data_IF_815765373779
#
_entry.id   IF_815765373779
#
_cell.length_a   1.000
_cell.length_b   1.000
_cell.length_c   1.000
_cell.angle_alpha   90.00
_cell.angle_beta   90.00
_cell.angle_gamma   90.00
#
_symmetry.space_group_name_H-M   'P 1'
#
loop_
_entity.id
_entity.type
_entity.pdbx_description
1 polymer ?
#
# COMPACT_ATOMS: atom_id res chain seq x y z
N UNK A 1 4.77 -21.45 -6.72
CA UNK A 1 4.38 -20.94 -6.53
C UNK A 1 3.75 -20.99 -4.53
N UNK A 2 4.13 -20.06 -3.69
CA UNK A 2 3.75 -20.30 -2.61
C UNK A 2 2.81 -20.35 -2.33
N UNK A 3 1.97 -21.43 -1.43
CA UNK A 3 0.54 -21.77 -1.10
C UNK A 3 0.12 -20.55 0.07
N UNK A 4 0.76 -20.35 0.92
CA UNK A 4 0.28 -18.74 1.51
C UNK A 4 -0.15 -18.06 0.45
N UNK A 5 0.69 -17.13 -0.76
CA UNK A 5 -0.07 -16.06 -1.39
C UNK A 5 -1.40 -16.70 -2.49
N UNK A 6 -1.05 -17.71 -2.91
CA UNK A 6 -3.19 -18.13 -3.31
C UNK A 6 -4.12 -18.26 -2.54
N UNK A 7 -3.59 -18.86 -1.32
CA UNK A 7 -4.79 -18.71 -0.08
C UNK A 7 -5.04 -17.65 0.45
N UNK A 8 -4.43 -16.39 0.56
CA UNK A 8 -4.70 -15.45 1.37
C UNK A 8 -5.80 -14.43 0.11
N UNK A 9 -5.14 -14.58 -1.37
CA UNK A 9 -6.10 -14.49 -2.38
C UNK A 9 -7.43 -14.71 -2.57
N UNK A 10 -7.61 -15.91 -2.12
CA UNK A 10 -8.91 -16.32 -1.89
C UNK A 10 -10.04 -16.27 -1.27
N UNK A 11 -9.19 -16.09 -0.20
CA UNK A 11 -10.11 -16.00 0.83
C UNK A 11 -10.32 -14.70 1.01
N UNK A 12 -9.42 -13.75 0.70
CA UNK A 12 -9.83 -12.30 0.33
C UNK A 12 -10.94 -12.07 -0.60
N UNK A 13 -10.79 -13.31 -1.68
CA UNK A 13 -11.30 -12.79 -2.74
C UNK A 13 -10.87 -11.88 -3.83
N UNK A 14 -10.05 -11.51 -3.72
CA UNK A 14 -9.07 -10.35 -4.42
C UNK A 14 -7.71 -11.59 -5.64
N UNK A 15 -7.42 -10.96 -6.30
CA UNK A 15 -6.41 -10.91 -7.27
C UNK A 15 -5.25 -10.38 -7.10
N UNK A 16 -4.31 -10.63 -6.59
CA UNK A 16 -3.21 -9.79 -6.27
C UNK A 16 -1.76 -10.34 -6.64
N UNK A 17 -1.74 -12.10 -6.77
CA UNK A 17 -0.32 -12.69 -7.19
C UNK A 17 -0.16 -12.43 -8.49
N UNK A 18 1.62 -12.57 -8.52
CA UNK A 18 1.91 -12.06 -10.28
C UNK A 18 2.79 -10.93 -10.63
N UNK A 19 3.58 -10.74 -11.05
CA UNK A 19 4.93 -9.62 -11.85
C UNK A 19 3.87 -9.07 -12.80
N UNK A 20 4.07 -7.91 -12.94
CA UNK A 20 3.92 -6.92 -13.93
C UNK A 20 5.16 -5.97 -14.48
N UNK A 21 5.37 -6.01 -15.25
CA UNK A 21 6.78 -5.23 -15.96
C UNK A 21 6.47 -4.31 -16.90
N UNK A 22 5.05 -4.47 -17.23
CA UNK A 22 4.80 -3.58 -18.33
C UNK A 22 5.05 -2.13 -18.78
N UNK A 23 4.73 -1.51 -17.49
CA UNK A 23 4.74 -0.28 -17.49
C UNK A 23 6.21 0.34 -16.41
N UNK A 24 6.77 -0.51 -16.09
CA UNK A 24 8.44 0.01 -15.32
C UNK A 24 9.17 1.22 -16.06
N UNK A 25 9.39 2.15 -15.17
CA UNK A 25 10.66 2.46 -16.10
C UNK A 25 11.64 3.24 -14.81
N UNK A 26 12.72 4.26 -15.19
CA UNK A 26 13.75 4.53 -14.44
C UNK A 26 13.50 5.07 -13.32
N UNK A 27 11.86 5.37 -12.75
CA UNK A 27 11.94 6.01 -11.02
C UNK A 27 11.07 5.04 -10.66
N UNK A 28 10.50 4.03 -11.61
CA UNK A 28 9.20 3.06 -10.77
C UNK A 28 9.42 1.65 -11.05
N UNK A 29 8.94 0.70 -10.40
CA UNK A 29 9.37 -0.41 -10.34
C UNK A 29 8.42 -1.38 -10.55
N UNK A 30 8.86 -2.38 -11.36
CA UNK A 30 7.17 -3.19 -11.75
C UNK A 30 6.40 -3.65 -10.69
N UNK A 31 5.23 -3.99 -11.10
CA UNK A 31 4.13 -4.06 -10.14
C UNK A 31 4.84 -5.89 -9.75
N UNK A 32 4.93 -6.00 -8.27
CA UNK A 32 5.59 -7.14 -7.56
C UNK A 32 4.85 -7.12 -6.26
N UNK A 33 3.97 -8.35 -5.96
CA UNK A 33 3.53 -7.68 -4.94
C UNK A 33 4.18 -8.49 -3.23
N UNK A 34 4.05 -7.25 -1.76
CA UNK A 34 4.14 -7.89 -1.09
C UNK A 34 3.80 -9.29 -0.86
N UNK A 35 5.16 -10.07 -0.12
CA UNK A 35 4.33 -11.53 -0.16
C UNK A 35 3.70 -11.44 1.28
N UNK A 36 2.68 -12.33 1.27
CA UNK A 36 1.49 -12.53 2.44
C UNK A 36 2.48 -12.25 4.00
N UNK A 37 3.75 -13.20 3.91
CA UNK A 37 4.08 -13.66 5.05
C UNK A 37 4.79 -12.45 5.81
N UNK A 38 5.27 -11.09 5.12
CA UNK A 38 5.71 -9.98 5.43
C UNK A 38 4.65 -9.33 5.99
N UNK A 39 3.11 -9.28 5.19
CA UNK A 39 2.05 -8.33 5.84
C UNK A 39 1.79 -9.06 7.03
N UNK A 40 1.43 -10.49 6.97
CA UNK A 40 1.07 -11.14 8.53
C UNK A 40 1.82 -10.84 9.33
N UNK A 41 3.25 -10.55 9.98
CA UNK A 41 4.34 -9.92 10.43
C UNK A 41 4.15 -8.87 10.95
N UNK A 42 3.68 -7.65 9.92
CA UNK A 42 2.65 -6.33 10.10
C UNK A 42 2.27 -6.73 10.51
N UNK A 43 0.90 -7.26 10.25
CA UNK A 43 -0.44 -7.07 10.81
C UNK A 43 -0.08 -7.38 12.43
N UNK A 44 0.55 -8.29 12.87
CA UNK A 44 0.97 -9.33 14.29
C UNK A 44 1.48 -8.30 14.90
N UNK A 45 2.01 -7.34 14.56
CA UNK A 45 3.47 -6.41 15.09
C UNK A 45 3.07 -5.65 16.32
N UNK A 46 1.65 -5.22 16.20
CA UNK A 46 1.23 -4.38 17.05
C UNK A 46 1.05 -2.73 16.95
N UNK A 47 1.87 -2.94 15.85
CA UNK A 47 1.90 -1.00 15.04
C UNK A 47 0.90 -0.53 14.43
N UNK A 48 -0.04 -1.29 13.58
CA UNK A 48 -1.10 -0.71 13.16
C UNK A 48 -2.75 -1.57 13.93
N UNK A 49 -3.09 -0.69 14.41
CA UNK A 49 -4.41 -0.72 15.23
C UNK A 49 -5.41 -0.10 14.26
N UNK A 50 -6.90 -0.52 14.58
CA UNK A 50 -8.32 -0.07 14.15
C UNK A 50 -8.24 1.23 14.34
N UNK A 51 -7.90 2.21 15.04
CA UNK A 51 -7.52 3.67 14.71
C UNK A 51 -6.69 4.00 14.01
N UNK A 52 -5.83 3.59 13.25
CA UNK A 52 -4.29 3.86 12.84
C UNK A 52 -5.33 3.93 11.32
N UNK A 53 -4.50 4.66 10.14
CA UNK A 53 -5.29 4.86 8.79
C UNK A 53 -3.92 4.94 8.22
N UNK A 54 -3.86 3.97 7.82
CA UNK A 54 -2.70 3.44 6.63
C UNK A 54 -2.64 4.22 5.26
N UNK A 55 -1.73 4.77 4.83
CA UNK A 55 -1.45 5.26 3.44
C UNK A 55 -0.38 4.41 2.85
N UNK A 56 -0.37 3.59 1.43
CA UNK A 56 0.10 2.44 0.92
C UNK A 56 0.63 3.05 -0.48
N UNK A 57 2.21 3.85 -0.46
CA UNK A 57 2.75 4.63 -1.60
C UNK A 57 3.10 3.40 -2.79
N UNK A 58 1.95 3.50 -3.77
CA UNK A 58 2.30 2.51 -4.63
C UNK A 58 1.87 1.33 -4.66
N UNK A 59 0.43 1.26 -4.20
CA UNK A 59 -0.48 0.46 -4.09
C UNK A 59 -0.18 -0.93 -4.62
N UNK A 60 -0.15 -0.90 -6.09
CA UNK A 60 -0.37 -2.13 -6.92
C UNK A 60 -1.88 -2.39 -7.08
N UNK A 61 -1.88 -3.71 -6.97
CA UNK A 61 -3.46 -4.24 -7.06
C UNK A 61 -4.16 -4.35 -5.52
N UNK A 62 -3.46 -3.31 -4.46
CA UNK A 62 -4.20 -3.48 -3.61
C UNK A 62 -3.80 -4.19 -2.50
N UNK A 63 -2.91 -5.87 -2.72
CA UNK A 63 -2.85 -6.73 -1.35
C UNK A 63 -2.91 -6.02 -0.25
N UNK A 64 -1.89 -4.87 0.42
CA UNK A 64 -1.61 -4.57 1.46
C UNK A 64 -2.38 -3.89 2.20
N UNK A 65 -3.38 -3.14 1.16
CA UNK A 65 -4.59 -2.38 1.57
C UNK A 65 -5.54 -3.28 2.32
N UNK A 66 -5.98 -4.22 1.30
CA UNK A 66 -7.10 -4.94 1.59
C UNK A 66 -6.93 -6.39 2.97
N UNK A 67 -5.90 -6.52 2.93
CA UNK A 67 -4.58 -7.87 3.58
C UNK A 67 -5.05 -6.81 4.95
N UNK A 68 -4.44 -5.59 5.37
CA UNK A 68 -3.92 -4.71 6.55
C UNK A 68 -5.35 -4.95 6.87
N UNK A 69 -5.98 -4.17 6.49
CA UNK A 69 -7.46 -3.83 6.19
C UNK A 69 -8.33 -4.69 7.24
N UNK A 70 -8.26 -6.15 7.01
CA UNK A 70 -8.90 -7.02 6.96
C UNK A 70 -8.40 -7.45 8.56
N UNK A 71 -6.88 -7.39 8.72
CA UNK A 71 -6.39 -8.22 10.02
C UNK A 71 -6.60 -7.09 10.67
N UNK A 72 -6.47 -5.72 11.04
CA UNK A 72 -6.62 -4.52 11.98
C UNK A 72 -7.77 -3.79 12.14
N UNK A 73 -8.80 -4.18 10.91
CA UNK A 73 -9.63 -3.38 10.96
C UNK A 73 -9.06 -1.80 10.88
N UNK A 74 -8.27 -1.53 10.79
CA UNK A 74 -7.84 0.01 10.14
C UNK A 74 -8.58 0.28 8.71
N UNK A 75 -8.46 2.03 8.66
CA UNK A 75 -8.56 2.33 7.37
C UNK A 75 -7.39 2.34 6.48
N UNK A 76 -7.20 2.05 5.28
CA UNK A 76 -6.49 1.68 4.18
C UNK A 76 -6.80 2.86 2.92
N UNK A 77 -5.36 3.80 2.73
CA UNK A 77 -5.53 4.64 1.39
C UNK A 77 -4.50 3.92 0.59
N UNK A 78 -4.69 3.56 -0.76
CA UNK A 78 -3.88 2.86 -1.79
C UNK A 78 -3.84 3.68 -2.82
N UNK A 79 -2.58 4.73 -2.86
CA UNK A 79 -2.40 5.25 -4.27
C UNK A 79 -1.34 4.42 -5.19
N UNK A 80 -1.95 4.81 -6.71
CA UNK A 80 -1.31 4.42 -7.75
C UNK A 80 -1.48 4.85 -8.87
N UNK A 81 0.04 4.73 -9.89
CA UNK A 81 -0.09 6.02 -10.92
C UNK A 81 -0.39 5.87 -12.15
N UNK A 82 -0.39 3.80 -12.13
CA UNK A 82 -0.44 3.12 -13.44
C UNK A 82 -2.09 2.84 -13.44
N UNK A 83 -2.59 3.43 -14.65
CA UNK A 83 -4.08 3.19 -14.84
C UNK A 83 -4.53 1.72 -14.87
N UNK A 84 -3.88 1.20 -15.49
CA UNK A 84 -4.13 -0.41 -15.60
C UNK A 84 -4.35 -1.06 -13.94
N UNK A 85 -3.20 -0.72 -13.52
CA UNK A 85 -2.78 -1.60 -11.96
C UNK A 85 -4.02 -0.96 -11.21
N UNK A 86 -4.36 0.46 -11.42
CA UNK A 86 -5.34 1.01 -10.55
C UNK A 86 -6.62 0.30 -11.01
N UNK A 87 -6.89 0.25 -11.84
CA UNK A 87 -8.10 -0.82 -12.18
C UNK A 87 -8.27 -1.74 -11.68
N UNK A 88 -7.35 -2.65 -11.30
CA UNK A 88 -7.32 -3.98 -11.01
C UNK A 88 -7.08 -3.63 -9.22
N UNK A 89 -6.88 -3.00 -8.74
CA UNK A 89 -6.98 -2.42 -7.61
C UNK A 89 -8.36 -1.90 -6.74
N UNK A 90 -9.19 -1.36 -7.87
CA UNK A 90 -10.62 -1.03 -7.83
C UNK A 90 -11.33 -1.81 -7.69
N UNK A 91 -11.12 -3.27 -8.58
CA UNK A 91 -11.67 -4.31 -8.75
C UNK A 91 -11.68 -5.32 -8.12
N UNK A 92 -10.48 -5.40 -7.49
CA UNK A 92 -10.18 -6.24 -6.03
C UNK A 92 -11.18 -5.57 -4.66
N UNK A 93 -11.06 -4.13 -5.13
CA UNK A 93 -12.12 -3.42 -3.36
C UNK A 93 -13.14 -4.25 -3.80
N UNK A 94 -13.94 -3.97 -4.98
CA UNK A 94 -15.57 -4.46 -5.26
C UNK A 94 -15.66 -5.85 -4.98
N UNK A 95 -14.85 -6.86 -5.02
CA UNK A 95 -14.93 -8.35 -5.25
C UNK A 95 -14.61 -8.44 -3.67
N UNK A 96 -13.67 -8.16 -3.05
CA UNK A 96 -12.94 -8.49 -1.69
C UNK A 96 -13.80 -7.72 -0.70
N UNK A 97 -13.48 -8.73 0.43
CA UNK A 97 -14.62 -8.85 1.73
C UNK A 97 -14.44 -7.94 2.55
N UNK A 98 -12.70 -7.19 2.09
CA UNK A 98 -12.26 -6.37 3.20
C UNK A 98 -12.22 -4.99 2.43
N UNK A 99 -12.97 -4.72 1.64
CA UNK A 99 -13.41 -3.64 0.55
C UNK A 99 -13.94 -2.09 1.13
N UNK A 100 -14.72 -2.37 2.35
CA UNK A 100 -15.49 -1.09 2.52
C UNK A 100 -14.48 -0.04 2.74
N UNK A 101 -13.55 -0.63 3.94
CA UNK A 101 -12.43 0.55 4.66
C UNK A 101 -11.40 1.07 3.59
N UNK A 102 -11.00 0.37 2.42
CA UNK A 102 -10.11 1.05 2.16
C UNK A 102 -10.79 1.88 0.31
N UNK A 103 -9.72 2.52 0.38
CA UNK A 103 -9.87 3.69 -0.77
C UNK A 103 -8.81 3.36 -1.63
N UNK A 104 -8.84 4.01 -2.67
CA UNK A 104 -7.38 3.41 -4.26
C UNK A 104 -7.61 5.05 -4.72
N UNK A 105 -6.69 5.39 -5.13
CA UNK A 105 -6.67 6.91 -5.71
C UNK A 105 -5.46 7.14 -6.91
N UNK A 106 -6.11 7.30 -8.08
CA UNK A 106 -5.22 7.01 -9.60
C UNK A 106 -4.04 8.73 -9.33
N UNK A 107 -2.75 8.34 -8.43
CA UNK A 107 -1.90 9.92 -8.24
C UNK A 107 -0.67 8.89 -8.06
N UNK A 108 0.11 10.03 -8.64
CA UNK A 108 1.21 10.30 -8.24
C UNK A 108 2.23 10.29 -7.23
N UNK A 109 3.07 9.04 -6.53
CA UNK A 109 3.49 9.38 -5.27
C UNK A 109 3.81 10.81 -4.60
N UNK A 110 4.87 11.11 -5.75
CA UNK A 110 5.23 12.81 -5.80
C UNK A 110 4.20 13.78 -5.65
N UNK A 111 3.11 13.83 -6.06
CA UNK A 111 1.96 14.53 -6.14
C UNK A 111 1.22 14.55 -5.35
N UNK A 112 0.97 13.82 -4.16
CA UNK A 112 0.14 13.49 -3.79
C UNK A 112 0.07 14.26 -2.16
N UNK A 113 -0.83 14.84 -1.64
CA UNK A 113 -1.07 15.59 -0.20
C UNK A 113 -1.49 14.54 0.74
N UNK A 114 -0.75 14.47 1.52
CA UNK A 114 -0.74 13.65 2.71
C UNK A 114 -1.84 13.97 3.59
N UNK A 115 -3.33 13.08 3.72
CA UNK A 115 -4.26 13.94 4.45
C UNK A 115 -3.35 13.78 6.08
N UNK A 116 -4.27 14.69 7.13
CA UNK A 116 -4.29 15.11 8.26
C UNK A 116 -4.49 13.16 9.38
N UNK A 117 -5.22 12.88 8.94
CA UNK A 117 -6.10 11.59 9.82
C UNK A 117 -4.76 10.57 9.54
N UNK A 118 -3.77 10.37 8.38
CA UNK A 118 -2.82 9.32 8.02
C UNK A 118 -2.00 9.72 9.04
N UNK A 119 -1.61 8.37 9.80
CA UNK A 119 -0.19 7.63 10.78
C UNK A 119 0.30 6.67 10.24
N UNK A 120 -0.15 6.22 9.76
CA UNK A 120 0.70 5.01 8.79
C UNK A 120 1.54 4.89 7.94
N UNK A 121 2.84 4.64 7.16
CA UNK A 121 2.85 4.66 5.83
C UNK A 121 3.51 3.33 5.85
N UNK A 122 3.04 2.90 4.04
CA UNK A 122 3.71 1.56 3.93
C UNK A 122 4.27 1.99 2.38
N UNK A 123 5.56 1.47 2.43
CA UNK A 123 6.95 1.39 0.92
C UNK A 123 7.31 -0.03 1.26
N UNK A 124 6.66 -0.28 -0.44
CA UNK A 124 7.46 -1.69 -0.85
C UNK A 124 8.53 -1.14 -1.88
N UNK A 125 9.94 -1.72 -1.82
CA UNK A 125 10.47 -1.21 -2.37
C UNK A 125 11.14 0.03 -2.90
N UNK A 126 11.31 0.80 -2.42
CA UNK A 126 10.70 2.32 -2.53
C UNK A 126 11.31 2.93 -3.67
N UNK A 127 10.94 4.35 -4.45
CA UNK A 127 10.61 4.87 -5.37
C UNK A 127 12.68 5.05 -5.30
N UNK A 128 12.64 5.89 -6.70
CA UNK A 128 14.18 6.40 -6.97
C UNK A 128 14.09 7.61 -5.40
N UNK A 129 15.61 8.07 -5.47
CA UNK A 129 15.95 8.80 -4.25
C UNK A 129 14.98 10.32 -4.41
N UNK A 130 14.89 10.29 -5.65
CA UNK A 130 14.35 11.80 -5.90
C UNK A 130 12.81 11.93 -5.67
N UNK A 131 11.92 10.51 -5.78
CA UNK A 131 10.87 11.04 -5.80
C UNK A 131 10.45 10.08 -4.43
N UNK A 132 11.08 9.30 -3.75
CA UNK A 132 11.28 9.42 -2.30
C UNK A 132 11.33 10.70 -1.21
N UNK A 133 12.29 11.63 -1.98
CA UNK A 133 12.32 13.20 -1.22
C UNK A 133 11.32 13.82 -1.05
N UNK A 134 10.49 13.96 -2.63
CA UNK A 134 9.31 14.80 -2.60
C UNK A 134 7.60 13.75 -1.64
N UNK A 135 8.45 12.54 -1.11
CA UNK A 135 7.24 11.93 -0.57
C UNK A 135 7.63 12.31 0.79
N UNK A 136 8.59 12.63 1.18
CA UNK A 136 9.05 12.71 2.62
C UNK A 136 8.70 14.40 2.61
N UNK A 137 9.22 14.99 1.41
CA UNK A 137 8.80 16.33 1.86
C UNK A 137 7.02 16.34 2.26
N UNK A 138 6.21 15.93 1.55
CA UNK A 138 4.64 15.76 1.46
C UNK A 138 4.41 15.57 2.75
N UNK A 139 5.32 14.45 3.48
CA UNK A 139 4.54 14.03 5.10
C UNK A 139 5.15 14.89 6.02
N UNK A 140 6.43 15.04 5.92
CA UNK A 140 7.00 16.25 6.86
C UNK A 140 5.87 17.73 6.70
N UNK A 141 5.20 17.75 5.43
CA UNK A 141 4.51 19.30 5.97
C UNK A 141 3.17 18.78 6.05
N UNK A 142 2.17 18.01 6.23
CA UNK A 142 1.50 17.05 6.48
C UNK A 142 1.72 17.46 8.00
N UNK A 143 2.52 16.58 8.75
CA UNK A 143 2.74 16.83 10.10
C UNK A 143 3.19 18.14 10.78
N UNK A 144 3.94 18.63 9.86
CA UNK A 144 3.92 20.31 10.14
C UNK A 144 2.42 20.78 11.04
N UNK A 145 1.57 21.20 9.37
CA UNK A 145 0.44 21.21 9.56
C UNK A 145 -0.65 20.39 10.45
N UNK A 146 -0.63 19.36 11.26
CA UNK A 146 -1.44 18.81 11.69
C UNK A 146 -0.16 17.68 12.75
N UNK A 147 0.31 18.42 13.74
CA UNK A 147 1.60 17.34 14.76
C UNK A 147 0.58 16.42 15.03
N UNK A 148 1.67 15.20 15.04
CA UNK A 148 1.08 13.65 15.23
C UNK A 148 2.11 12.67 15.16
N UNK A 149 2.10 11.59 15.71
CA UNK A 149 3.12 10.44 15.43
C UNK A 149 2.89 9.84 14.19
N UNK A 150 3.65 9.47 12.85
CA UNK A 150 3.48 9.23 12.07
C UNK A 150 4.50 7.91 11.83
N UNK A 151 4.21 6.75 12.04
CA UNK A 151 5.00 5.12 11.39
C UNK A 151 5.31 4.81 9.76
N UNK A 152 6.72 4.54 9.43
CA UNK A 152 6.58 4.19 8.26
C UNK A 152 7.25 3.43 7.87
N UNK A 153 7.36 2.19 7.27
CA UNK A 153 7.25 0.95 7.41
C UNK A 153 7.86 0.40 5.84
N UNK A 154 9.00 0.05 6.24
CA UNK A 154 9.77 0.04 4.60
C UNK A 154 10.03 -1.21 4.14
N UNK A 155 9.49 -1.80 2.91
CA UNK A 155 9.70 -3.33 2.84
C UNK A 155 10.62 -3.24 1.43
N UNK A 156 11.81 -3.87 1.72
CA UNK A 156 13.01 -4.23 0.61
C UNK A 156 13.23 -6.04 0.61
N UNK A 157 12.59 -6.02 -0.80
CA UNK A 157 12.44 -7.85 -0.95
C UNK A 157 13.93 -8.34 -1.43
N UNK A 158 14.39 -9.32 -0.52
CA UNK A 158 15.82 -9.67 -0.74
C UNK A 158 15.86 -10.49 -1.75
N UNK A 159 17.08 -10.37 -3.09
CA UNK A 159 17.04 -11.09 -3.99
C UNK A 159 17.69 -12.88 -4.01
#
# INVERSE_FOLDING_TARGET
MDINETRWDKLLKIKTSGRDDSHSDQYRYPYEPTPYSVLERLANSGYIRKNNVLLDYGCGKGRVDLFISYQTRCRTIGIEYDERIFEAACENKKNGISGARTDFLLEKAEDYSVPKEVDRVFFFNPFSLEILRKVIAALTDSCYENPREVLLFFYYPQD
#
